data_IF_150548440007
#
_entry.id   IF_150548440007
#
_cell.length_a   1.000
_cell.length_b   1.000
_cell.length_c   1.000
_cell.angle_alpha   90.00
_cell.angle_beta   90.00
_cell.angle_gamma   90.00
#
_symmetry.space_group_name_H-M   'P 1'
#
loop_
_entity.id
_entity.type
_entity.pdbx_description
1 polymer ?
#
# COMPACT_ATOMS: atom_id res chain seq x y z
N UNK A 1 -24.90 -18.56 28.77
CA UNK A 1 -23.88 -19.31 27.32
C UNK A 1 -23.55 -18.04 26.71
N UNK A 2 -22.23 -17.63 26.46
CA UNK A 2 -21.77 -16.53 25.53
C UNK A 2 -21.93 -17.40 23.70
N UNK A 3 -22.26 -17.23 23.02
CA UNK A 3 -22.23 -17.15 21.80
C UNK A 3 -20.86 -17.71 21.34
N UNK A 4 -20.86 -18.74 20.41
CA UNK A 4 -19.45 -19.24 19.15
C UNK A 4 -19.27 -18.06 18.82
N UNK A 5 -19.43 -16.67 18.29
CA UNK A 5 -19.22 -16.29 17.88
C UNK A 5 -18.39 -15.02 19.03
N UNK A 6 -19.25 -14.80 19.96
CA UNK A 6 -18.17 -13.94 20.65
C UNK A 6 -17.58 -14.46 21.52
N UNK A 7 -17.06 -15.79 21.50
CA UNK A 7 -16.42 -16.40 22.41
C UNK A 7 -14.72 -16.57 21.31
N UNK A 8 -14.91 -16.60 19.55
CA UNK A 8 -14.18 -16.53 19.01
C UNK A 8 -13.33 -15.44 19.13
N UNK A 9 -14.03 -14.29 18.78
CA UNK A 9 -14.01 -12.59 18.99
C UNK A 9 -13.37 -12.34 20.10
N UNK A 10 -13.83 -12.52 21.30
CA UNK A 10 -12.18 -12.46 22.70
C UNK A 10 -11.14 -13.37 22.43
N UNK A 11 -11.47 -14.14 21.85
CA UNK A 11 -9.83 -15.33 21.84
C UNK A 11 -8.87 -14.41 20.47
N UNK A 12 -9.13 -13.53 19.47
CA UNK A 12 -9.05 -13.30 18.81
C UNK A 12 -8.39 -11.85 19.20
N UNK A 13 -8.85 -10.80 20.10
CA UNK A 13 -8.95 -9.34 20.72
C UNK A 13 -8.17 -10.25 21.97
N UNK A 14 -7.88 -10.83 22.58
CA UNK A 14 -6.95 -11.49 23.81
C UNK A 14 -5.47 -11.70 22.72
N UNK A 15 -5.72 -12.38 21.74
CA UNK A 15 -4.30 -12.55 21.18
C UNK A 15 -3.21 -11.49 19.88
N UNK A 16 -4.66 -10.54 20.07
CA UNK A 16 -4.39 -9.36 19.04
C UNK A 16 -3.46 -8.84 20.46
N UNK A 17 -4.07 -8.58 21.60
CA UNK A 17 -3.23 -7.59 22.90
C UNK A 17 -2.22 -8.27 22.83
N UNK A 18 -2.16 -9.76 23.27
CA UNK A 18 -0.98 -10.04 23.38
C UNK A 18 0.32 -9.78 22.14
N UNK A 19 0.36 -9.99 20.97
CA UNK A 19 0.80 -9.71 19.87
C UNK A 19 1.72 -7.88 20.07
N UNK A 20 0.48 -7.41 20.18
CA UNK A 20 0.84 -5.79 20.45
C UNK A 20 2.23 -5.59 21.44
N UNK A 21 1.41 -6.42 23.10
CA UNK A 21 2.39 -6.06 23.84
C UNK A 21 3.81 -6.99 23.59
N UNK A 22 3.80 -7.40 22.81
CA UNK A 22 4.95 -8.73 22.50
C UNK A 22 5.90 -7.61 21.19
N UNK A 23 5.24 -6.59 20.44
CA UNK A 23 5.78 -6.05 19.67
C UNK A 23 6.49 -4.48 19.93
N UNK A 24 5.55 -4.36 21.25
CA UNK A 24 6.28 -3.34 22.39
C UNK A 24 7.44 -3.24 23.37
N UNK A 25 7.06 -4.52 23.39
CA UNK A 25 8.17 -4.68 24.35
C UNK A 25 9.60 -4.99 23.41
N UNK A 26 9.65 -5.72 22.09
CA UNK A 26 11.05 -5.68 21.72
C UNK A 26 11.54 -4.35 20.23
N UNK A 27 10.83 -3.22 20.56
CA UNK A 27 11.58 -2.01 20.16
C UNK A 27 12.51 -1.99 20.62
N UNK A 28 13.26 -1.79 19.96
CA UNK A 28 15.25 -1.60 20.65
C UNK A 28 15.56 -3.13 20.39
N UNK A 29 15.19 -4.04 20.69
CA UNK A 29 15.77 -5.50 21.39
C UNK A 29 15.31 -6.55 19.36
N UNK A 30 15.21 -6.09 18.46
CA UNK A 30 15.04 -6.96 17.60
C UNK A 30 16.60 -7.25 17.32
N UNK A 31 17.70 -6.11 17.26
CA UNK A 31 18.82 -7.10 17.06
C UNK A 31 19.46 -7.84 17.80
N UNK A 32 19.01 -8.05 19.44
CA UNK A 32 19.59 -9.11 19.85
C UNK A 32 18.52 -10.11 19.75
N UNK A 33 17.20 -10.28 19.55
CA UNK A 33 16.29 -11.14 19.54
C UNK A 33 16.77 -12.04 18.11
N UNK A 34 16.84 -10.98 17.12
CA UNK A 34 16.46 -11.88 15.81
C UNK A 34 18.23 -12.90 14.99
N UNK A 35 19.55 -11.70 15.90
CA UNK A 35 20.74 -12.24 15.92
C UNK A 35 20.67 -13.21 16.88
N UNK A 36 20.19 -13.94 17.75
CA UNK A 36 20.17 -14.97 18.30
C UNK A 36 19.30 -16.08 17.85
N UNK A 37 18.12 -15.55 17.26
CA UNK A 37 17.62 -16.49 16.42
C UNK A 37 18.30 -17.29 15.04
N UNK A 38 18.57 -16.11 14.08
CA UNK A 38 19.70 -16.17 12.97
C UNK A 38 20.73 -15.84 13.34
N UNK A 39 21.51 -16.25 13.78
CA UNK A 39 23.22 -15.96 14.00
C UNK A 39 23.59 -15.20 12.72
N UNK A 40 23.27 -15.61 11.62
CA UNK A 40 24.16 -14.92 10.31
C UNK A 40 23.10 -13.36 10.05
N UNK A 41 22.43 -12.86 10.90
CA UNK A 41 21.98 -11.72 11.38
C UNK A 41 22.61 -10.45 12.23
N UNK A 42 23.95 -11.13 12.39
CA UNK A 42 24.69 -10.31 13.41
C UNK A 42 25.35 -8.93 12.45
N UNK A 43 26.37 -9.62 11.20
CA UNK A 43 26.72 -9.29 10.45
C UNK A 43 25.79 -7.59 9.35
N UNK A 44 24.40 -8.01 9.75
CA UNK A 44 23.72 -7.14 9.19
C UNK A 44 23.27 -6.01 9.80
N UNK A 45 22.88 -6.23 11.21
CA UNK A 45 23.04 -5.60 12.66
C UNK A 45 24.21 -4.64 12.53
N UNK A 46 25.43 -5.47 13.14
CA UNK A 46 26.51 -4.84 12.87
C UNK A 46 26.78 -3.58 11.84
N UNK A 47 26.55 -3.66 10.75
CA UNK A 47 26.80 -2.87 9.29
C UNK A 47 25.85 -1.90 9.50
N UNK A 48 24.45 -1.86 9.66
CA UNK A 48 23.63 -0.96 9.38
C UNK A 48 22.80 -0.69 8.42
N UNK A 49 21.95 0.04 8.55
CA UNK A 49 20.41 -0.25 7.44
C UNK A 49 21.53 0.57 5.97
N UNK A 50 22.76 0.92 5.95
CA UNK A 50 23.20 1.62 4.76
C UNK A 50 23.80 0.48 4.18
N UNK A 51 24.67 -0.61 4.59
CA UNK A 51 25.24 -1.41 4.39
C UNK A 51 24.66 -2.82 3.62
N UNK A 52 24.97 -3.33 2.70
CA UNK A 52 24.47 -4.42 2.14
C UNK A 52 25.55 -5.89 2.51
N UNK A 53 25.23 -6.75 3.06
CA UNK A 53 25.69 -8.57 3.66
C UNK A 53 24.98 -9.38 2.98
N UNK A 54 25.96 -10.14 2.97
CA UNK A 54 25.63 -11.13 2.14
C UNK A 54 24.24 -11.69 3.64
N UNK A 55 23.03 -11.85 2.27
CA UNK A 55 22.05 -12.55 3.04
C UNK A 55 22.09 -13.79 3.93
N UNK A 56 21.57 -14.16 5.19
CA UNK A 56 21.54 -14.81 5.96
C UNK A 56 20.30 -15.56 5.79
N UNK A 57 19.11 -15.22 5.20
CA UNK A 57 17.95 -16.37 5.03
C UNK A 57 17.95 -17.20 3.82
N UNK A 58 18.88 -16.81 2.97
CA UNK A 58 19.08 -17.97 1.80
C UNK A 58 19.99 -18.09 1.42
N UNK A 59 20.67 -19.12 0.97
CA UNK A 59 21.88 -19.04 -0.04
C UNK A 59 21.62 -18.90 -1.36
N UNK A 60 21.80 -17.59 -1.74
CA UNK A 60 22.09 -17.63 -2.95
C UNK A 60 23.37 -17.99 -3.69
N UNK A 61 23.77 -19.02 -3.73
CA UNK A 61 24.15 -20.17 -4.18
C UNK A 61 24.09 -20.31 -5.80
N UNK A 62 23.89 -19.22 -7.19
CA UNK A 62 23.92 -19.30 -8.43
C UNK A 62 22.42 -19.18 -8.73
N UNK A 63 22.35 -18.34 -9.79
CA UNK A 63 20.69 -18.23 -10.28
C UNK A 63 19.76 -19.35 -10.37
N UNK A 64 18.72 -20.06 -9.79
CA UNK A 64 17.58 -20.03 -10.37
C UNK A 64 16.76 -19.47 -10.54
N UNK A 65 16.80 -18.63 -12.07
CA UNK A 65 15.62 -18.76 -12.53
C UNK A 65 15.29 -19.62 -13.52
N UNK A 66 14.08 -20.51 -13.16
CA UNK A 66 13.23 -21.11 -13.98
C UNK A 66 14.37 -20.98 -15.32
N UNK A 67 15.09 -22.24 -15.97
CA UNK A 67 15.33 -22.41 -17.09
C UNK A 67 14.72 -23.50 -17.72
N UNK A 68 13.67 -23.18 -18.49
CA UNK A 68 12.81 -23.87 -19.60
C UNK A 68 13.98 -24.57 -20.48
N UNK A 69 14.02 -25.84 -21.06
CA UNK A 69 15.03 -26.92 -21.43
C UNK A 69 15.44 -26.67 -22.66
N UNK A 70 16.32 -26.01 -23.35
CA UNK A 70 16.20 -25.82 -24.58
C UNK A 70 17.80 -25.75 -25.00
N UNK A 71 18.66 -26.77 -25.69
CA UNK A 71 19.83 -26.17 -26.27
C UNK A 71 21.32 -26.20 -25.18
N UNK A 72 22.33 -27.43 -26.06
CA UNK A 72 23.65 -27.63 -25.84
C UNK A 72 24.54 -26.82 -26.29
N UNK A 73 25.55 -27.03 -25.17
CA UNK A 73 26.99 -26.65 -25.24
C UNK A 73 27.77 -26.22 -24.56
N UNK A 74 28.77 -27.24 -24.49
CA UNK A 74 30.16 -27.66 -23.23
C UNK A 74 31.32 -26.90 -23.51
N UNK A 75 32.15 -26.57 -22.30
CA UNK A 75 32.92 -26.42 -21.97
C UNK A 75 33.29 -24.77 -22.15
N UNK A 76 33.22 -24.36 -20.63
CA UNK A 76 34.26 -23.56 -19.99
C UNK A 76 33.95 -23.77 -18.65
N UNK A 77 35.54 -23.43 -17.45
CA UNK A 77 34.90 -23.32 -16.56
C UNK A 77 34.44 -21.87 -16.05
N UNK A 78 33.27 -22.20 -15.53
CA UNK A 78 32.32 -21.07 -15.28
C UNK A 78 33.01 -20.65 -13.58
N UNK A 79 33.57 -19.21 -14.02
CA UNK A 79 33.98 -18.46 -13.22
C UNK A 79 32.94 -17.89 -12.63
N UNK A 80 32.88 -18.84 -11.63
CA UNK A 80 31.83 -18.06 -10.08
C UNK A 80 31.65 -16.67 -10.02
N UNK A 81 30.98 -15.99 -10.80
CA UNK A 81 30.54 -14.65 -10.84
C UNK A 81 30.20 -14.28 -9.19
N UNK A 82 31.19 -13.33 -8.40
CA UNK A 82 31.15 -12.56 -7.37
C UNK A 82 29.25 -12.29 -7.21
N UNK A 83 28.60 -12.96 -6.59
CA UNK A 83 27.02 -12.18 -6.22
C UNK A 83 27.71 -11.37 -5.11
N UNK A 84 26.74 -10.00 -5.41
CA UNK A 84 26.78 -9.00 -4.71
C UNK A 84 25.78 -9.07 -3.75
N UNK A 85 26.46 -8.83 -1.92
CA UNK A 85 25.38 -8.73 -0.75
C UNK A 85 24.14 -7.80 -1.31
N UNK A 86 23.45 -8.24 -1.05
CA UNK A 86 22.14 -7.64 -1.15
C UNK A 86 21.39 -7.76 -0.11
N UNK A 87 22.00 -8.41 0.75
CA UNK A 87 20.93 -7.82 2.65
C UNK A 87 20.76 -6.85 3.15
N UNK A 88 20.28 -6.39 3.58
CA UNK A 88 20.30 -5.15 4.66
C UNK A 88 19.14 -5.15 5.67
N UNK A 89 19.19 -4.29 7.07
CA UNK A 89 18.23 -4.16 8.39
C UNK A 89 18.04 -2.64 7.47
N UNK A 90 16.51 -2.59 7.85
CA UNK A 90 15.37 -1.74 7.20
C UNK A 90 16.34 -0.11 8.24
N UNK A 91 15.80 0.82 7.65
CA UNK A 91 15.86 1.88 8.88
C UNK A 91 15.55 2.27 9.95
N UNK A 92 14.23 1.66 10.03
CA UNK A 92 13.77 1.65 10.87
C UNK A 92 13.40 0.28 11.91
N UNK A 93 14.61 -0.53 11.40
CA UNK A 93 14.93 -2.19 12.14
C UNK A 93 14.68 -2.17 13.76
N UNK A 94 15.49 -1.10 14.67
CA UNK A 94 15.04 -1.20 15.87
C UNK A 94 13.84 -1.02 16.06
N UNK A 95 12.58 -0.55 15.47
CA UNK A 95 11.37 -0.34 15.77
C UNK A 95 10.64 -1.44 15.26
N UNK A 96 10.86 -1.56 13.86
CA UNK A 96 10.01 -2.80 13.15
C UNK A 96 10.87 -4.57 13.23
N UNK A 97 12.23 -4.64 13.58
CA UNK A 97 12.84 -6.00 13.08
C UNK A 97 12.94 -6.07 11.49
N UNK A 98 12.85 -5.16 10.24
CA UNK A 98 12.17 -5.11 9.01
C UNK A 98 14.07 -5.18 8.28
N UNK A 99 14.17 -6.10 7.41
CA UNK A 99 15.16 -6.77 6.62
C UNK A 99 14.14 -5.95 4.85
N UNK A 100 15.70 -5.73 4.10
CA UNK A 100 15.32 -5.70 2.50
C UNK A 100 16.38 -6.69 2.02
N UNK A 101 15.41 -7.66 0.93
CA UNK A 101 16.68 -8.27 0.33
C UNK A 101 16.02 -8.49 -0.57
N UNK A 102 16.06 -8.52 -2.29
CA UNK A 102 15.88 -9.17 -3.50
C UNK A 102 14.93 -10.28 -3.58
N UNK A 103 15.66 -11.30 -2.73
CA UNK A 103 14.85 -13.20 -2.48
C UNK A 103 13.57 -12.85 -1.99
N UNK A 104 13.40 -12.10 -1.19
CA UNK A 104 12.13 -11.77 -0.44
C UNK A 104 11.61 -10.49 0.43
N UNK A 105 10.86 -10.16 -0.80
CA UNK A 105 10.06 -8.75 -0.61
C UNK A 105 9.37 -8.34 0.51
N UNK A 106 9.15 -9.31 1.18
CA UNK A 106 7.68 -9.37 2.42
C UNK A 106 8.12 -9.12 3.84
N UNK A 107 9.66 -9.24 4.16
CA UNK A 107 10.47 -8.85 5.32
C UNK A 107 10.05 -7.86 5.89
N UNK A 108 9.08 -7.45 6.17
CA UNK A 108 8.45 -5.69 6.53
C UNK A 108 8.79 -5.61 7.88
N UNK A 109 9.07 -6.81 8.72
CA UNK A 109 9.29 -7.15 10.06
C UNK A 109 10.17 -7.77 10.91
N UNK A 110 10.30 -7.89 11.92
CA UNK A 110 11.03 -9.39 12.63
C UNK A 110 10.30 -10.35 12.61
N UNK A 111 8.73 -10.66 12.89
CA UNK A 111 8.53 -11.84 12.67
C UNK A 111 8.27 -12.13 11.02
N UNK A 112 8.24 -11.39 10.40
CA UNK A 112 7.87 -11.95 8.53
C UNK A 112 10.03 -12.40 8.06
N UNK A 113 10.68 -11.97 8.98
CA UNK A 113 11.54 -12.43 8.79
C UNK A 113 12.23 -13.85 9.64
N UNK A 114 11.35 -14.11 10.25
CA UNK A 114 11.69 -15.55 11.11
C UNK A 114 10.36 -16.33 9.74
N UNK A 115 9.80 -15.76 9.55
CA UNK A 115 9.00 -16.65 8.83
C UNK A 115 9.62 -16.89 7.22
N UNK A 116 10.23 -15.85 6.98
CA UNK A 116 11.36 -15.69 5.28
C UNK A 116 12.66 -17.02 5.76
N UNK A 117 12.89 -16.55 6.97
CA UNK A 117 13.73 -17.88 7.13
C UNK A 117 13.98 -19.76 7.22
N UNK A 118 12.00 -19.39 8.28
CA UNK A 118 11.99 -20.81 8.42
C UNK A 118 10.90 -21.65 7.76
N UNK A 119 10.44 -20.56 6.56
CA UNK A 119 9.52 -21.28 5.87
C UNK A 119 7.92 -21.99 6.59
N UNK A 120 8.21 -20.78 7.93
CA UNK A 120 6.66 -20.83 8.92
C UNK A 120 5.97 -20.01 8.70
N UNK A 121 4.60 -20.79 9.90
CA UNK A 121 3.35 -19.78 10.00
C UNK A 121 3.42 -17.94 10.86
N UNK A 122 3.16 -17.35 11.18
CA UNK A 122 3.07 -16.20 11.64
C UNK A 122 3.36 -16.62 13.21
N UNK A 123 2.01 -17.63 13.57
CA UNK A 123 2.23 -17.96 14.97
C UNK A 123 3.18 -18.82 15.20
N UNK A 124 3.73 -19.73 14.57
CA UNK A 124 5.14 -20.40 15.10
C UNK A 124 6.36 -19.25 15.12
N UNK A 125 6.43 -18.03 14.26
CA UNK A 125 7.26 -17.07 14.57
C UNK A 125 7.51 -16.19 15.57
N UNK A 126 5.75 -16.15 16.07
CA UNK A 126 5.68 -15.73 17.48
C UNK A 126 5.67 -16.73 18.64
N UNK A 127 5.74 -17.50 18.53
CA UNK A 127 5.90 -18.60 19.41
C UNK A 127 7.68 -18.34 19.45
N UNK A 128 8.72 -19.21 18.49
CA UNK A 128 9.68 -18.70 18.34
C UNK A 128 10.13 -17.30 19.31
N UNK A 129 9.98 -16.61 19.14
CA UNK A 129 10.46 -14.99 20.17
C UNK A 129 9.66 -15.34 21.30
N UNK A 130 8.93 -15.66 21.69
CA UNK A 130 7.96 -15.87 22.99
C UNK A 130 8.70 -16.88 23.86
N UNK A 131 9.32 -18.37 23.21
CA UNK A 131 10.25 -19.22 23.86
C UNK A 131 11.82 -18.73 23.72
N UNK A 132 12.13 -17.87 22.73
CA UNK A 132 13.32 -16.82 23.18
C UNK A 132 13.58 -16.29 24.36
N UNK A 133 12.60 -15.62 24.78
CA UNK A 133 12.31 -14.62 25.84
C UNK A 133 11.83 -15.47 26.86
N UNK A 134 12.38 -16.40 27.00
CA UNK A 134 11.81 -17.73 28.24
C UNK A 134 10.69 -18.03 28.32
N UNK A 135 9.39 -18.00 27.40
CA UNK A 135 8.15 -18.05 27.19
C UNK A 135 7.18 -17.43 27.98
N UNK A 136 7.52 -15.84 27.76
CA UNK A 136 7.17 -14.55 28.51
C UNK A 136 7.07 -13.52 27.72
N UNK A 137 6.25 -12.75 27.57
CA UNK A 137 5.66 -11.72 26.48
C UNK A 137 6.57 -10.04 26.71
N UNK A 138 7.80 -10.28 28.13
CA UNK A 138 8.18 -9.31 28.70
C UNK A 138 9.78 -9.35 28.62
N UNK A 139 10.35 -8.17 28.32
CA UNK A 139 12.01 -8.32 28.01
C UNK A 139 12.78 -7.95 29.20
N UNK A 140 11.89 -7.74 30.29
CA UNK A 140 12.40 -7.21 31.77
C UNK A 140 13.21 -8.08 32.73
N UNK A 141 13.59 -9.68 31.84
CA UNK A 141 14.50 -10.53 32.76
C UNK A 141 15.88 -10.48 31.46
N UNK A 142 15.90 -9.83 30.39
CA UNK A 142 17.29 -9.37 29.19
C UNK A 142 17.71 -8.05 29.46
N UNK A 143 18.92 -8.18 29.59
CA UNK A 143 19.83 -7.05 30.34
C UNK A 143 19.24 -5.74 29.45
N UNK A 144 19.34 -4.77 30.45
CA UNK A 144 18.26 -3.44 29.70
C UNK A 144 19.18 -3.27 28.13
N UNK A 145 18.27 -2.36 27.28
CA UNK A 145 18.60 -2.34 25.80
C UNK A 145 19.91 -0.98 25.98
N UNK A 146 20.52 -1.63 25.20
CA UNK A 146 21.22 -0.38 24.60
C UNK A 146 20.18 0.84 24.52
N UNK A 147 20.65 2.18 24.54
CA UNK A 147 19.50 3.42 25.02
C UNK A 147 19.65 3.71 23.46
N UNK A 148 18.64 3.53 22.83
CA UNK A 148 18.10 4.08 21.70
C UNK A 148 18.29 5.67 22.31
N UNK A 149 19.04 6.43 20.89
CA UNK A 149 19.17 7.90 21.02
C UNK A 149 18.25 8.07 20.62
N UNK A 150 17.32 8.63 21.36
CA UNK A 150 16.12 9.69 21.27
C UNK A 150 16.32 10.69 20.15
N UNK A 151 15.61 10.33 18.62
CA UNK A 151 16.10 11.44 17.64
C UNK A 151 15.42 13.05 18.28
N UNK A 152 16.77 14.13 18.29
CA UNK A 152 16.19 15.34 18.91
C UNK A 152 15.17 16.17 18.62
N UNK A 153 13.73 16.54 19.24
CA UNK A 153 13.31 17.36 18.44
C UNK A 153 13.57 18.40 17.41
N UNK A 154 14.82 19.11 18.03
CA UNK A 154 15.16 19.62 17.01
C UNK A 154 15.23 19.82 15.95
N UNK A 155 16.14 18.19 15.60
CA UNK A 155 16.28 17.80 14.46
C UNK A 155 15.05 17.34 14.13
N UNK A 156 14.14 16.83 14.36
CA UNK A 156 12.81 16.40 13.97
C UNK A 156 12.17 17.67 13.63
N UNK A 157 12.08 18.58 14.43
CA UNK A 157 11.16 19.73 13.52
C UNK A 157 12.25 20.44 12.24
N UNK A 158 13.33 20.44 12.15
CA UNK A 158 14.26 20.74 11.29
C UNK A 158 13.65 20.18 9.63
N UNK A 159 13.69 18.76 9.91
CA UNK A 159 13.68 17.95 9.03
C UNK A 159 12.20 18.28 8.54
N UNK A 160 11.42 18.39 9.40
CA UNK A 160 9.66 18.45 8.99
C UNK A 160 9.65 19.83 8.08
N UNK A 161 10.62 21.00 8.55
CA UNK A 161 10.05 22.03 8.19
C UNK A 161 10.66 22.36 6.64
N UNK A 162 11.91 21.16 5.89
CA UNK A 162 12.30 21.06 5.14
C UNK A 162 11.49 20.47 4.17
N UNK A 163 10.96 19.34 4.78
CA UNK A 163 9.46 17.91 4.04
C UNK A 163 8.14 19.08 3.61
N UNK A 164 7.99 20.19 4.41
CA UNK A 164 6.88 20.70 4.49
C UNK A 164 6.99 22.34 3.41
N UNK A 165 8.37 22.33 3.31
CA UNK A 165 8.78 23.27 2.32
C UNK A 165 9.14 22.84 0.64
N UNK A 166 9.80 21.95 0.89
CA UNK A 166 9.20 20.81 -0.65
C UNK A 166 7.67 20.34 -1.11
N UNK A 167 6.79 20.17 0.07
CA UNK A 167 6.00 19.55 -0.63
C UNK A 167 4.74 20.95 -1.16
N UNK A 168 4.94 22.03 -0.57
CA UNK A 168 4.52 23.30 -0.51
C UNK A 168 5.23 23.72 -2.03
N UNK A 169 6.09 24.00 -2.12
CA UNK A 169 7.03 23.93 -3.58
C UNK A 169 6.47 22.55 -4.40
N UNK A 170 6.60 21.92 -4.35
CA UNK A 170 6.28 20.73 -5.69
C UNK A 170 4.74 21.43 -5.72
N UNK A 171 3.94 21.19 -4.86
CA UNK A 171 2.25 22.06 -5.00
C UNK A 171 1.74 23.13 -5.80
N UNK A 172 2.67 23.92 -5.01
CA UNK A 172 2.25 25.36 -5.70
C UNK A 172 2.88 25.18 -7.18
N UNK A 173 3.84 24.73 -7.75
CA UNK A 173 4.42 24.53 -8.68
C UNK A 173 3.51 23.64 -9.61
N UNK A 174 2.41 23.19 -9.54
CA UNK A 174 2.16 22.33 -10.18
C UNK A 174 0.92 23.07 -10.72
N UNK A 175 -0.23 22.65 -12.54
CA UNK A 175 -1.11 23.03 -13.05
C UNK A 175 -1.94 22.21 -12.88
N UNK A 176 -3.54 23.06 -13.20
CA UNK A 176 -4.91 22.16 -12.83
C UNK A 176 -4.66 21.22 -14.44
N UNK A 177 -5.40 20.35 -14.69
CA UNK A 177 -5.49 19.47 -16.08
C UNK A 177 -6.09 20.05 -16.98
N UNK A 178 -6.80 21.13 -16.27
CA UNK A 178 -7.69 22.03 -17.72
C UNK A 178 -6.53 23.36 -18.40
N UNK A 179 -4.99 23.06 -18.23
CA UNK A 179 -3.93 23.84 -18.26
C UNK A 179 -3.22 23.58 -19.75
N UNK A 180 -3.15 24.21 -20.67
CA UNK A 180 -2.93 23.63 -22.24
C UNK A 180 -1.59 23.07 -21.98
N UNK A 181 -0.83 23.50 -21.28
CA UNK A 181 0.56 22.14 -21.22
C UNK A 181 0.44 21.32 -19.91
N UNK A 182 -0.90 20.80 -19.61
CA UNK A 182 -1.13 19.32 -19.78
C UNK A 182 -1.65 18.51 -20.27
N UNK A 183 -1.02 18.89 -21.44
CA UNK A 183 -1.42 17.79 -22.85
C UNK A 183 -0.37 16.17 -21.90
N UNK A 184 0.56 16.32 -21.82
CA UNK A 184 0.89 14.91 -21.64
C UNK A 184 0.15 14.26 -20.54
N UNK A 185 -0.88 14.79 -19.56
CA UNK A 185 -1.35 13.92 -18.65
C UNK A 185 -2.53 13.37 -19.64
N UNK A 186 -3.20 14.41 -20.41
CA UNK A 186 -4.48 13.98 -21.25
C UNK A 186 -4.33 13.06 -21.85
N UNK A 187 -2.50 13.00 -22.76
CA UNK A 187 -2.25 11.65 -23.44
C UNK A 187 -2.13 10.40 -22.73
N UNK A 188 -1.87 10.30 -21.05
CA UNK A 188 -1.33 9.59 -20.14
C UNK A 188 -2.76 9.24 -20.12
N UNK A 189 -4.16 9.84 -20.13
CA UNK A 189 -5.58 9.40 -19.56
C UNK A 189 -6.09 8.68 -20.67
N UNK A 190 -5.83 9.21 -21.96
CA UNK A 190 -6.56 8.83 -23.49
C UNK A 190 -5.88 7.46 -23.09
N UNK A 191 -4.41 7.27 -23.29
CA UNK A 191 -3.93 5.83 -23.73
C UNK A 191 -4.11 5.00 -22.68
N UNK A 192 -4.95 5.24 -21.68
CA UNK A 192 -5.32 4.30 -20.55
C UNK A 192 -7.12 4.43 -20.71
N UNK A 193 -7.54 4.64 -21.20
CA UNK A 193 -9.44 5.01 -21.49
C UNK A 193 -9.85 5.36 -20.25
N UNK A 194 -9.19 6.08 -19.54
CA UNK A 194 -9.28 6.89 -18.43
C UNK A 194 -10.42 8.51 -18.26
N UNK A 195 -11.03 8.54 -19.37
CA UNK A 195 -11.62 9.57 -19.57
C UNK A 195 -10.65 11.01 -19.72
N UNK A 196 -10.86 12.20 -19.52
CA UNK A 196 -11.11 13.30 -19.32
C UNK A 196 -10.31 13.69 -17.67
N UNK A 197 -8.80 13.96 -17.39
CA UNK A 197 -8.79 14.12 -16.01
C UNK A 197 -9.11 15.12 -15.01
N UNK A 198 -9.98 16.20 -16.05
CA UNK A 198 -10.71 17.44 -14.98
C UNK A 198 -12.14 16.78 -14.17
N UNK A 199 -11.71 17.71 -13.27
CA UNK A 199 -13.09 17.10 -12.33
C UNK A 199 -12.25 16.08 -11.06
N UNK A 200 -10.97 15.68 -11.27
CA UNK A 200 -11.01 14.88 -9.86
C UNK A 200 -9.98 15.90 -9.11
N UNK A 201 -10.70 15.51 -8.00
CA UNK A 201 -10.01 16.34 -6.67
C UNK A 201 -8.55 15.49 -6.70
N UNK A 202 -8.01 16.73 -5.89
CA UNK A 202 -6.73 16.28 -5.34
C UNK A 202 -5.40 16.00 -6.60
N UNK A 203 -5.93 15.80 -7.78
CA UNK A 203 -4.46 15.29 -9.28
C UNK A 203 -4.64 16.77 -9.87
N UNK A 204 -3.40 16.67 -9.58
CA UNK A 204 -2.85 18.04 -10.72
C UNK A 204 -1.65 17.37 -11.61
N UNK A 205 -0.57 18.89 -12.36
CA UNK A 205 0.29 17.81 -13.64
C UNK A 205 1.34 19.51 -13.42
N UNK A 206 2.68 18.11 -13.18
CA UNK A 206 3.72 19.00 -12.96
C UNK A 206 4.44 18.85 -14.39
N UNK A 207 4.64 20.18 -15.47
CA UNK A 207 5.65 20.17 -16.58
C UNK A 207 6.75 19.41 -16.69
N UNK A 208 7.53 19.91 -15.59
CA UNK A 208 9.20 19.54 -15.91
C UNK A 208 9.27 19.43 -14.19
N UNK A 209 9.31 18.17 -13.52
CA UNK A 209 9.19 18.12 -12.18
C UNK A 209 10.49 17.15 -12.31
N UNK A 210 11.94 17.78 -11.46
CA UNK A 210 13.18 17.11 -10.71
C UNK A 210 13.19 15.48 -10.25
N UNK A 211 13.34 14.53 -10.99
CA UNK A 211 14.02 13.56 -10.78
C UNK A 211 15.14 13.08 -10.27
N UNK A 212 15.17 12.50 -8.90
CA UNK A 212 16.38 12.21 -8.35
C UNK A 212 16.50 10.39 -7.70
N UNK A 213 17.09 9.95 -8.40
CA UNK A 213 17.25 8.14 -7.98
C UNK A 213 17.50 8.26 -6.24
N UNK A 214 16.74 7.01 -5.83
CA UNK A 214 16.38 7.18 -4.35
C UNK A 214 17.53 6.14 -4.03
N UNK A 215 18.35 5.53 -5.02
CA UNK A 215 19.23 4.30 -4.93
C UNK A 215 20.58 5.32 -4.82
N UNK A 216 21.11 5.78 -5.76
CA UNK A 216 21.98 6.15 -5.69
C UNK A 216 22.47 7.89 -5.40
N UNK A 217 20.89 8.43 -5.16
CA UNK A 217 21.08 10.30 -4.97
C UNK A 217 21.63 10.81 -6.35
N UNK A 218 21.52 10.45 -7.44
CA UNK A 218 22.10 10.71 -8.91
C UNK A 218 20.43 11.36 -9.51
N UNK A 219 20.96 12.67 -9.64
CA UNK A 219 19.93 13.91 -10.59
C UNK A 219 19.94 13.36 -12.16
N UNK A 220 18.65 12.31 -12.64
CA UNK A 220 18.38 12.14 -13.79
C UNK A 220 17.66 12.95 -14.84
N UNK A 221 17.12 14.41 -14.41
CA UNK A 221 16.78 15.29 -15.13
C UNK A 221 15.06 15.64 -14.33
N UNK A 222 14.52 16.14 -15.89
CA UNK A 222 13.25 16.80 -15.40
C UNK A 222 12.10 16.49 -16.29
N UNK A 223 10.83 15.58 -15.81
CA UNK A 223 10.22 15.25 -16.41
C UNK A 223 8.65 15.44 -15.85
N UNK A 224 7.65 15.89 -17.22
CA UNK A 224 6.57 15.60 -16.94
C UNK A 224 5.88 14.55 -15.43
N UNK A 225 4.77 14.93 -14.72
CA UNK A 225 4.29 14.40 -13.63
C UNK A 225 2.90 14.51 -13.31
N UNK A 226 2.36 13.34 -13.00
CA UNK A 226 1.19 13.34 -12.23
C UNK A 226 1.54 13.57 -10.94
N UNK A 227 0.75 14.69 -10.07
CA UNK A 227 0.78 14.85 -8.61
C UNK A 227 -0.50 14.38 -8.42
N UNK A 228 -0.54 13.62 -7.36
CA UNK A 228 -1.77 13.23 -6.31
C UNK A 228 -1.38 14.08 -4.94
N UNK A 229 -2.21 14.49 -4.27
CA UNK A 229 -2.65 14.79 -3.32
C UNK A 229 -3.07 13.50 -1.93
N UNK A 230 -2.16 13.30 -1.11
CA UNK A 230 -2.61 11.89 -0.03
C UNK A 230 -3.03 12.93 0.73
N UNK A 231 -4.27 12.78 1.61
CA UNK A 231 -4.95 13.31 2.82
C UNK A 231 -5.80 12.76 4.14
N UNK A 232 -5.70 12.58 4.98
CA UNK A 232 -6.25 12.85 6.06
C UNK A 232 -7.49 12.79 5.90
N UNK A 233 -8.38 11.64 6.80
CA UNK A 233 -10.25 12.15 6.40
C UNK A 233 -10.98 13.72 6.57
N UNK A 234 -10.01 14.69 7.63
CA UNK A 234 -10.34 15.58 7.80
C UNK A 234 -9.88 16.34 6.83
N UNK A 235 -8.93 16.49 5.51
CA UNK A 235 -8.88 17.24 3.84
C UNK A 235 -7.37 17.60 4.70
N UNK A 236 -6.74 17.27 5.66
CA UNK A 236 -5.06 17.86 6.22
C UNK A 236 -4.01 16.70 5.24
N UNK A 237 -3.41 17.91 4.42
CA UNK A 237 -2.50 17.14 3.57
C UNK A 237 -1.28 16.04 4.00
N UNK A 238 -0.97 15.27 3.57
CA UNK A 238 -0.04 14.37 4.28
C UNK A 238 1.06 14.93 3.13
N UNK A 239 0.75 14.12 2.27
CA UNK A 239 2.45 14.13 1.10
C UNK A 239 1.93 13.71 -0.27
N UNK A 240 3.20 13.96 -0.83
CA UNK A 240 2.40 14.25 -2.81
C UNK A 240 3.19 12.65 -3.22
N UNK A 241 2.32 12.07 -4.49
CA UNK A 241 2.66 10.96 -4.51
C UNK A 241 2.69 11.62 -6.54
N UNK A 242 3.77 10.81 -6.91
CA UNK A 242 4.21 11.54 -7.96
C UNK A 242 4.01 10.51 -9.17
N UNK A 243 3.47 10.62 -10.39
CA UNK A 243 3.75 9.17 -11.56
C UNK A 243 4.41 10.14 -12.49
N UNK A 244 5.62 10.33 -12.62
CA UNK A 244 6.51 10.25 -13.67
C UNK A 244 6.19 9.93 -14.73
N UNK A 245 6.19 10.67 -16.03
CA UNK A 245 5.38 10.61 -17.42
C UNK A 245 6.53 10.88 -18.15
N UNK A 246 6.72 9.78 -19.38
CA UNK A 246 7.13 10.13 -21.35
C UNK A 246 6.57 11.80 -21.35
N UNK A 247 7.89 12.55 -22.35
CA UNK A 247 7.19 13.78 -22.39
C UNK A 247 5.89 13.95 -23.44
N UNK A 248 6.01 13.02 -23.86
CA UNK A 248 4.79 13.04 -24.97
C UNK A 248 3.55 12.60 -23.80
N UNK A 249 3.68 12.08 -22.73
CA UNK A 249 2.56 11.32 -21.75
C UNK A 249 2.10 9.53 -22.36
N UNK A 250 2.40 9.34 -23.36
CA UNK A 250 1.93 8.37 -23.21
C UNK A 250 2.23 6.64 -22.63
N UNK A 251 3.32 6.89 -22.21
CA UNK A 251 4.23 6.21 -21.48
C UNK A 251 4.55 6.83 -19.64
N UNK A 252 5.07 5.76 -18.45
CA UNK A 252 5.95 6.39 -17.91
C UNK A 252 7.23 7.02 -18.15
N UNK A 253 7.77 7.63 -17.55
CA UNK A 253 8.90 8.04 -17.77
C UNK A 253 10.18 6.95 -18.06
N UNK A 254 11.04 6.84 -18.83
CA UNK A 254 12.08 5.65 -18.82
C UNK A 254 12.91 6.30 -17.37
N UNK A 255 12.72 5.84 -16.15
CA UNK A 255 13.37 6.46 -15.57
C UNK A 255 13.48 4.55 -14.26
N UNK A 256 14.11 4.70 -13.62
CA UNK A 256 14.89 3.89 -12.40
C UNK A 256 13.14 3.40 -11.93
N UNK A 257 11.97 4.49 -11.24
CA UNK A 257 11.61 4.05 -10.68
C UNK A 257 10.49 5.23 -10.96
N UNK A 258 9.00 4.75 -11.39
CA UNK A 258 9.10 5.96 -12.02
C UNK A 258 7.49 6.98 -11.12
N UNK A 259 7.19 5.93 -10.41
CA UNK A 259 6.25 5.54 -9.38
C UNK A 259 6.73 6.37 -7.64
N UNK A 260 6.78 7.51 -7.27
CA UNK A 260 7.14 7.83 -5.78
C UNK A 260 6.25 8.54 -5.24
N UNK A 261 6.12 8.24 -4.03
CA UNK A 261 5.91 8.86 -2.89
C UNK A 261 7.36 10.07 -2.73
N UNK A 262 6.34 11.21 -1.81
CA UNK A 262 7.33 12.20 -1.29
C UNK A 262 7.55 11.89 0.12
N UNK A 263 8.61 12.32 0.81
CA UNK A 263 8.29 12.33 2.40
C UNK A 263 7.08 12.88 2.88
N UNK A 264 6.76 12.27 4.23
CA UNK A 264 6.28 13.13 5.05
C UNK A 264 6.64 13.57 6.56
N UNK A 265 6.00 14.96 7.04
CA UNK A 265 6.30 15.36 8.35
C UNK A 265 5.98 14.31 9.20
N UNK A 266 6.90 14.18 10.59
CA UNK A 266 6.54 13.41 11.50
C UNK A 266 5.23 13.52 12.57
N UNK A 267 4.63 14.59 11.90
CA UNK A 267 3.27 14.92 12.64
C UNK A 267 1.96 14.50 11.51
N UNK A 268 2.49 14.36 10.41
CA UNK A 268 1.45 13.66 9.38
C UNK A 268 1.85 12.23 8.97
N UNK A 269 1.25 11.06 9.52
CA UNK A 269 1.53 9.49 9.07
C UNK A 269 0.15 9.30 7.79
N UNK A 270 1.24 8.78 6.92
CA UNK A 270 0.33 8.09 5.92
C UNK A 270 -0.77 7.01 6.20
N UNK A 271 -0.75 6.44 7.26
CA UNK A 271 -1.58 5.40 7.98
C UNK A 271 -3.16 6.45 7.82
N UNK A 272 -3.80 5.31 7.02
CA UNK A 272 -5.34 6.08 6.81
C UNK A 272 -5.64 7.11 6.25
N UNK A 273 -5.02 7.60 5.47
CA UNK A 273 -5.02 8.93 4.67
C UNK A 273 -5.09 8.40 2.93
N UNK A 274 -6.09 8.68 2.06
CA UNK A 274 -6.32 8.18 0.81
C UNK A 274 -6.07 9.87 -0.34
N UNK A 275 -6.00 9.33 -1.69
CA UNK A 275 -6.25 10.34 -2.73
C UNK A 275 -7.86 10.96 -2.62
N UNK A 276 -8.41 11.14 -2.45
CA UNK A 276 -9.78 11.66 -2.24
C UNK A 276 -9.97 12.18 -3.95
N UNK A 277 -10.39 11.64 -4.89
CA UNK A 277 -10.31 11.93 -6.39
C UNK A 277 -12.00 13.00 -6.27
N UNK A 278 -13.12 12.61 -5.53
CA UNK A 278 -13.65 13.20 -4.96
C UNK A 278 -14.50 14.06 -4.04
N UNK A 279 -14.60 15.49 -3.90
CA UNK A 279 -14.81 16.26 -2.99
C UNK A 279 -16.20 16.15 -1.91
N UNK A 280 -17.34 15.34 -2.41
CA UNK A 280 -18.88 15.70 -1.98
C UNK A 280 -18.55 14.26 -1.14
N UNK A 281 -19.48 13.56 -0.20
CA UNK A 281 -20.13 12.80 0.71
C UNK A 281 -21.32 12.19 -0.24
N UNK A 282 -21.10 11.23 -0.13
CA UNK A 282 -22.65 10.04 -0.34
C UNK A 282 -22.57 8.91 0.47
N UNK A 283 -23.78 8.40 0.61
CA UNK A 283 -24.28 7.01 1.40
C UNK A 283 -22.82 5.93 1.45
N UNK A 284 -22.58 5.72 -0.19
CA UNK A 284 -21.59 4.70 -0.39
C UNK A 284 -20.02 5.54 -0.57
N UNK A 285 -19.38 4.83 -0.26
CA UNK A 285 -17.79 5.06 -0.89
C UNK A 285 -17.39 4.06 -1.36
N UNK A 286 -16.61 4.29 -2.35
CA UNK A 286 -16.12 3.61 -3.40
C UNK A 286 -14.31 3.67 -3.07
N UNK A 287 -13.50 2.66 -2.96
CA UNK A 287 -11.87 3.03 -2.62
C UNK A 287 -11.88 1.45 -3.75
N UNK A 288 -10.46 1.88 -4.36
CA UNK A 288 -9.67 1.30 -5.20
C UNK A 288 -8.11 1.32 -4.58
N UNK A 289 -7.74 0.36 -4.78
CA UNK A 289 -6.17 0.06 -4.51
C UNK A 289 -4.74 1.00 -5.87
N UNK A 290 -4.88 1.27 -6.52
CA UNK A 290 -3.87 2.04 -7.52
C UNK A 290 -4.94 3.30 -7.90
N UNK A 291 -4.16 4.53 -7.92
CA UNK A 291 -4.87 5.79 -8.58
C UNK A 291 -5.56 5.35 -10.05
N UNK A 292 -4.81 4.99 -10.65
CA UNK A 292 -5.18 4.80 -12.29
C UNK A 292 -6.75 3.61 -12.14
N UNK A 293 -6.55 2.69 -11.73
CA UNK A 293 -7.53 1.61 -11.41
C UNK A 293 -8.58 2.48 -10.37
N UNK A 294 -7.96 3.27 -9.59
CA UNK A 294 -9.06 4.17 -8.72
C UNK A 294 -9.94 5.09 -9.90
N UNK A 295 -9.26 5.47 -10.98
CA UNK A 295 -9.69 6.40 -11.84
C UNK A 295 -10.75 5.16 -12.72
N UNK A 296 -10.56 4.48 -13.28
CA UNK A 296 -11.17 3.71 -14.14
C UNK A 296 -12.34 3.45 -13.31
N UNK A 297 -11.89 2.70 -12.28
CA UNK A 297 -13.40 2.02 -11.32
C UNK A 297 -14.46 3.41 -11.29
N UNK A 298 -14.10 4.99 -10.90
CA UNK A 298 -14.73 5.82 -10.89
C UNK A 298 -15.62 5.69 -11.49
N UNK A 299 -15.25 5.70 -13.27
CA UNK A 299 -16.05 5.55 -13.91
C UNK A 299 -17.74 4.58 -14.53
N UNK A 300 -16.76 3.74 -13.45
CA UNK A 300 -17.97 2.40 -13.42
C UNK A 300 -19.33 3.11 -12.84
N UNK A 301 -19.05 3.94 -11.59
CA UNK A 301 -19.87 4.15 -10.06
C UNK A 301 -20.41 5.73 -10.37
N UNK A 302 -20.01 6.47 -11.52
CA UNK A 302 -19.71 8.13 -11.41
C UNK A 302 -21.45 8.47 -11.99
N UNK A 303 -21.94 7.69 -12.86
CA UNK A 303 -23.29 8.07 -13.09
C UNK A 303 -24.18 7.67 -11.75
N UNK A 304 -23.89 7.29 -10.65
CA UNK A 304 -24.80 7.16 -9.62
C UNK A 304 -23.99 8.04 -8.19
N UNK A 305 -23.07 9.12 -8.82
CA UNK A 305 -22.39 10.09 -8.15
C UNK A 305 -21.98 9.48 -6.80
N UNK A 306 -21.23 8.57 -6.54
CA UNK A 306 -20.31 7.73 -5.95
C UNK A 306 -19.27 8.05 -5.42
N UNK A 307 -18.68 8.75 -4.48
CA UNK A 307 -17.52 9.54 -4.48
C UNK A 307 -16.61 8.70 -4.62
N UNK A 308 -15.22 8.23 -5.45
CA UNK A 308 -13.97 7.36 -5.21
C UNK A 308 -12.95 7.95 -4.55
N UNK A 309 -12.29 7.36 -3.75
CA UNK A 309 -10.64 7.25 -2.79
C UNK A 309 -9.90 6.43 -3.35
N UNK A 310 -8.59 6.73 -3.93
CA UNK A 310 -7.45 5.63 -4.06
C UNK A 310 -6.72 5.82 -2.64
N UNK A 311 -6.23 4.49 -2.79
CA UNK A 311 -5.36 3.96 -1.75
C UNK A 311 -4.25 3.66 -1.86
N UNK A 312 -3.34 4.34 -3.13
CA UNK A 312 -2.10 4.26 -3.99
C UNK A 312 -1.80 2.78 -3.96
N UNK A 313 -1.97 2.03 -2.93
CA UNK A 313 -1.42 0.39 -2.78
C UNK A 313 -2.04 -0.20 -2.18
N UNK A 314 -2.21 -1.74 -1.43
CA UNK A 314 -2.43 -2.37 -0.54
C UNK A 314 -2.24 -2.17 0.63
N UNK A 315 -1.24 -1.61 0.92
CA UNK A 315 -0.69 -0.66 2.71
C UNK A 315 -2.14 -0.25 2.96
N UNK A 316 -1.88 0.42 2.08
CA UNK A 316 -2.73 2.37 2.29
C UNK A 316 -4.23 1.59 2.18
N UNK A 317 -4.85 0.57 1.49
CA UNK A 317 -5.91 -0.18 1.70
C UNK A 317 -6.20 -0.42 3.14
N UNK A 318 -5.38 -1.68 3.18
CA UNK A 318 -5.23 -2.01 4.62
C UNK A 318 -5.47 -1.66 5.97
N UNK A 319 -5.07 -0.03 5.69
CA UNK A 319 -5.38 0.90 6.91
C UNK A 319 -5.92 2.07 6.60
N UNK A 320 -6.50 2.17 5.74
CA UNK A 320 -7.94 3.03 5.19
C UNK A 320 -8.26 3.65 6.70
N UNK A 321 -8.71 4.80 7.04
CA UNK A 321 -9.97 5.35 7.98
C UNK A 321 -11.22 5.57 7.02
N UNK A 322 -11.88 4.87 7.70
CA UNK A 322 -13.09 5.37 6.33
C UNK A 322 -14.13 6.60 7.32
N UNK A 323 -14.69 7.28 6.63
CA UNK A 323 -15.79 8.21 7.35
C UNK A 323 -17.11 7.61 7.96
N UNK A 324 -17.19 8.55 8.69
CA UNK A 324 -18.76 8.38 9.25
C UNK A 324 -19.72 8.59 8.70
N UNK A 325 -19.97 9.20 7.20
CA UNK A 325 -21.20 9.13 6.20
C UNK A 325 -21.06 8.01 5.87
N UNK A 326 -19.85 7.08 5.21
CA UNK A 326 -19.73 5.77 4.56
C UNK A 326 -20.62 5.12 5.46
N UNK A 327 -21.79 4.62 5.00
CA UNK A 327 -22.65 3.69 5.73
C UNK A 327 -22.69 2.17 4.93
N UNK A 328 -21.81 2.51 3.91
CA UNK A 328 -21.23 1.43 2.34
C UNK A 328 -20.10 1.42 1.82
N UNK A 329 -19.50 1.08 2.02
CA UNK A 329 -18.07 0.40 1.42
C UNK A 329 -18.13 -0.24 0.07
N UNK A 330 -17.69 -0.14 -1.22
CA UNK A 330 -17.52 -0.78 -1.93
C UNK A 330 -15.75 -0.74 -2.66
N UNK A 331 -14.97 -1.78 -2.35
CA UNK A 331 -13.56 -2.00 -2.79
C UNK A 331 -13.33 -2.33 -4.01
N UNK A 332 -13.02 -1.67 -4.91
CA UNK A 332 -12.67 -2.11 -5.77
C UNK A 332 -11.06 -2.68 -5.84
N UNK A 333 -11.20 -3.63 -6.00
CA UNK A 333 -9.58 -4.62 -5.51
C UNK A 333 -8.95 -5.33 -6.41
N UNK A 334 -7.89 -5.21 -6.70
CA UNK A 334 -7.21 -5.76 -8.13
C UNK A 334 -7.07 -7.52 -7.73
N UNK A 335 -6.88 -7.66 -8.98
CA UNK A 335 -6.70 -9.06 -9.27
C UNK A 335 -5.21 -9.79 -9.56
N UNK A 336 -4.05 -9.62 -8.43
CA UNK A 336 -2.75 -10.08 -8.69
C UNK A 336 -2.17 -11.85 -8.52
N UNK A 337 -1.42 -12.35 -9.00
CA UNK A 337 -0.90 -13.68 -8.28
C UNK A 337 -0.19 -14.16 -7.39
N UNK A 338 0.13 -12.72 -6.67
CA UNK A 338 0.45 -12.33 -5.25
C UNK A 338 -0.56 -12.55 -4.29
N UNK A 339 -2.40 -12.72 -4.79
CA UNK A 339 -3.32 -12.03 -3.72
C UNK A 339 -3.01 -11.38 -2.65
N UNK A 340 -2.43 -9.97 -3.09
CA UNK A 340 -2.04 -9.18 -2.12
C UNK A 340 -3.00 -8.01 -1.93
N UNK A 341 -3.59 -7.76 -3.12
CA UNK A 341 -4.69 -6.79 -3.45
C UNK A 341 -6.25 -7.74 -2.90
N UNK A 342 -6.38 -8.60 -3.40
CA UNK A 342 -7.62 -9.53 -2.67
C UNK A 342 -6.95 -9.76 -1.35
N UNK A 343 -6.39 -9.75 -0.74
CA UNK A 343 -5.80 -9.57 0.42
C UNK A 343 -6.47 -8.12 0.97
N UNK A 344 -6.03 -7.28 0.88
CA UNK A 344 -6.44 -5.76 1.36
C UNK A 344 -7.26 -5.90 0.92
N UNK A 345 -8.02 -5.83 -0.11
CA UNK A 345 -9.33 -5.63 -0.06
C UNK A 345 -10.65 -6.53 0.89
N UNK A 346 -10.31 -7.62 0.90
CA UNK A 346 -10.92 -8.73 1.78
C UNK A 346 -10.88 -7.89 3.68
N UNK A 347 -9.61 -7.52 3.58
CA UNK A 347 -9.56 -7.07 4.65
C UNK A 347 -10.48 -5.79 5.36
N UNK A 348 -9.96 -4.90 4.24
CA UNK A 348 -11.35 -3.25 4.72
C UNK A 348 -12.42 -3.65 4.37
N UNK A 349 -13.14 -5.06 3.33
CA UNK A 349 -14.54 -4.92 3.84
C UNK A 349 -14.69 -5.49 5.19
N UNK A 350 -14.03 -6.87 5.94
CA UNK A 350 -14.14 -7.21 6.91
C UNK A 350 -14.18 -6.27 8.27
N UNK A 351 -13.07 -5.22 8.12
CA UNK A 351 -12.77 -3.50 8.88
C UNK A 351 -14.05 -3.29 8.79
N UNK A 352 -14.76 -3.26 7.56
CA UNK A 352 -15.92 -1.92 7.81
C UNK A 352 -17.44 -2.81 8.14
N UNK A 353 -17.13 -3.84 8.12
CA UNK A 353 -18.04 -5.19 8.16
C UNK A 353 -17.99 -4.76 9.81
N UNK A 354 -17.49 -5.05 10.28
CA UNK A 354 -16.97 -5.08 11.69
C UNK A 354 -17.28 -3.73 12.28
N UNK A 355 -17.21 -2.69 12.20
CA UNK A 355 -17.47 -1.50 12.21
C UNK A 355 -19.29 -1.20 12.19
N UNK A 356 -19.65 -2.05 11.74
CA UNK A 356 -21.52 -1.85 11.34
C UNK A 356 -21.77 -1.68 9.76
N UNK A 357 -20.81 -1.04 9.14
CA UNK A 357 -21.23 -0.73 7.74
C UNK A 357 -21.59 -1.56 7.04
N UNK A 358 -22.18 -1.90 5.99
CA UNK A 358 -22.35 -2.71 4.75
C UNK A 358 -20.64 -2.26 4.00
N UNK A 359 -20.32 -3.58 3.59
CA UNK A 359 -18.90 -3.86 2.52
C UNK A 359 -19.04 -4.87 1.77
N UNK A 360 -18.21 -4.13 0.66
CA UNK A 360 -18.53 -5.66 -0.55
C UNK A 360 -16.74 -5.37 -1.22
N UNK A 361 -16.38 -6.16 -1.75
CA UNK A 361 -15.47 -6.27 -2.82
C UNK A 361 -16.07 -6.50 -4.14
N UNK A 362 -15.31 -6.00 -4.81
CA UNK A 362 -15.17 -6.46 -6.40
C UNK A 362 -14.01 -6.45 -7.42
N UNK A 363 -14.13 -7.54 -7.79
CA UNK A 363 -12.53 -7.78 -8.69
C UNK A 363 -12.48 -7.69 -10.16
N UNK A 364 -11.70 -7.19 -10.57
CA UNK A 364 -11.92 -7.28 -12.48
C UNK A 364 -12.48 -9.23 -12.80
N UNK A 365 -13.18 -9.11 -13.49
CA UNK A 365 -14.00 -10.54 -13.72
C UNK A 365 -13.26 -11.12 -14.79
N UNK A 366 -12.09 -10.91 -15.70
CA UNK A 366 -11.20 -11.69 -16.49
C UNK A 366 -10.26 -12.36 -16.06
N UNK A 367 -10.25 -13.65 -16.18
CA UNK A 367 -8.45 -13.96 -15.44
C UNK A 367 -7.20 -13.16 -16.30
N UNK A 368 -6.20 -13.39 -15.29
CA UNK A 368 -5.09 -12.43 -15.57
C UNK A 368 -4.01 -13.18 -16.84
N UNK A 369 -3.69 -12.41 -17.65
CA UNK A 369 -3.58 -13.01 -19.12
C UNK A 369 -2.21 -13.62 -18.98
N UNK A 370 -1.68 -14.22 -19.59
CA UNK A 370 -0.45 -15.10 -19.83
C UNK A 370 0.90 -14.24 -19.86
N UNK A 371 1.58 -14.41 -19.14
CA UNK A 371 2.68 -13.61 -18.88
C UNK A 371 2.58 -12.13 -17.80
N UNK A 372 1.72 -11.95 -17.44
CA UNK A 372 1.15 -10.72 -16.75
C UNK A 372 1.16 -11.49 -15.23
N UNK A 373 1.34 -10.12 -14.22
CA UNK A 373 0.77 -10.60 -12.84
C UNK A 373 -0.01 -10.42 -12.36
N UNK A 374 -0.85 -9.51 -13.10
CA UNK A 374 -1.96 -9.10 -12.41
C UNK A 374 -2.72 -8.65 -13.39
N UNK A 375 -4.12 -8.17 -12.98
CA UNK A 375 -5.28 -7.18 -14.00
C UNK A 375 -6.11 -6.78 -12.67
N UNK A 376 -6.09 -5.23 -13.13
CA UNK A 376 -6.59 -4.18 -12.54
C UNK A 376 -7.98 -3.15 -13.13
N UNK A 377 -8.63 -2.79 -13.19
CA UNK A 377 -10.34 -2.09 -13.42
C UNK A 377 -9.88 -1.11 -14.12
N UNK A 378 -8.48 -0.95 -14.73
CA UNK A 378 -8.01 -0.15 -15.72
C UNK A 378 -7.57 -0.62 -16.61
N UNK A 379 -7.77 -2.21 -17.10
CA UNK A 379 -7.15 -2.60 -18.08
C UNK A 379 -8.77 -3.06 -18.46
N UNK A 380 -9.32 -3.36 -17.26
CA UNK A 380 -10.95 -3.76 -18.01
C UNK A 380 -11.88 -2.61 -18.85
N UNK A 381 -11.74 -1.47 -18.14
CA UNK A 381 -12.02 -0.17 -18.69
C UNK A 381 -11.50 0.03 -20.45
N UNK A 382 -10.15 -0.39 -20.27
CA UNK A 382 -9.44 -0.06 -21.41
C UNK A 382 -9.51 -0.91 -22.77
N UNK A 383 -9.83 -2.05 -22.24
CA UNK A 383 -10.43 -3.04 -22.93
C UNK A 383 -11.74 -3.21 -23.39
N UNK A 384 -12.78 -2.64 -23.18
CA UNK A 384 -14.15 -2.63 -23.15
C UNK A 384 -14.70 -1.51 -23.32
N UNK A 385 -14.58 -0.33 -22.71
CA UNK A 385 -14.65 0.79 -22.07
C UNK A 385 -15.87 1.09 -21.50
N UNK A 386 -15.90 2.09 -20.69
CA UNK A 386 -16.69 2.08 -19.42
C UNK A 386 -18.10 2.04 -19.28
N UNK A 387 -18.92 1.54 -20.38
CA UNK A 387 -20.55 1.05 -21.02
C UNK A 387 -20.42 -0.22 -20.88
N UNK A 388 -19.79 -0.87 -21.81
CA UNK A 388 -19.46 -2.59 -21.96
C UNK A 388 -19.16 -2.85 -20.13
N UNK A 389 -18.04 -2.19 -19.83
CA UNK A 389 -17.61 -2.57 -18.50
C UNK A 389 -19.01 -2.51 -17.25
N UNK A 390 -19.76 -1.48 -17.36
CA UNK A 390 -20.89 -1.39 -16.65
C UNK A 390 -21.80 -2.47 -17.04
N UNK A 391 -21.99 -3.12 -17.98
CA UNK A 391 -22.70 -4.00 -18.70
C UNK A 391 -22.51 -5.64 -18.42
N UNK A 392 -21.13 -5.83 -17.51
CA UNK A 392 -20.75 -7.18 -17.00
C UNK A 392 -22.04 -7.59 -15.95
N UNK A 393 -22.19 -9.08 -15.77
CA UNK A 393 -23.30 -9.06 -15.51
C UNK A 393 -23.09 -9.31 -13.96
N UNK A 394 -21.99 -9.36 -13.48
CA UNK A 394 -21.46 -9.29 -11.75
C UNK A 394 -21.23 -7.67 -11.49
N UNK A 395 -21.18 -6.48 -12.12
CA UNK A 395 -21.13 -5.40 -11.81
C UNK A 395 -22.54 -4.81 -12.32
N UNK A 396 -23.83 -5.02 -12.89
CA UNK A 396 -25.00 -5.20 -12.88
C UNK A 396 -25.63 -5.55 -12.13
N UNK A 397 -25.55 -7.00 -11.69
CA UNK A 397 -25.92 -7.27 -10.48
C UNK A 397 -26.02 -6.48 -9.12
N UNK A 398 -24.62 -5.72 -9.12
CA UNK A 398 -24.09 -5.32 -7.62
C UNK A 398 -24.92 -4.06 -7.85
N UNK A 399 -25.05 -3.43 -8.70
CA UNK A 399 -25.38 -1.99 -9.05
C UNK A 399 -26.52 -1.98 -8.72
N UNK A 400 -27.49 -2.91 -9.32
CA UNK A 400 -28.86 -3.49 -9.09
C UNK A 400 -29.14 -3.59 -7.37
N UNK A 401 -28.48 -4.31 -7.11
CA UNK A 401 -28.64 -4.38 -5.66
C UNK A 401 -28.39 -3.14 -5.10
N UNK A 402 -27.66 -2.44 -4.98
CA UNK A 402 -27.18 -0.97 -4.84
C UNK A 402 -28.27 -0.12 -4.20
N UNK A 403 -28.88 0.15 -5.64
CA UNK A 403 -29.87 1.13 -6.25
C UNK A 403 -30.71 0.31 -4.89
N UNK A 404 -31.41 -0.86 -5.04
CA UNK A 404 -32.35 -1.43 -3.99
C UNK A 404 -31.90 -0.96 -2.74
N UNK A 405 -30.69 -1.25 -2.21
CA UNK A 405 -30.63 -1.17 -0.64
C UNK A 405 -30.55 0.29 -0.12
N UNK A 406 -30.37 1.80 -1.51
CA UNK A 406 -30.31 2.99 -1.27
C UNK A 406 -31.59 3.52 -1.08
N UNK A 407 -33.06 2.89 -1.85
CA UNK A 407 -34.08 3.31 -1.60
C UNK A 407 -34.75 2.41 -0.51
N UNK A 408 -34.38 1.25 -0.14
CA UNK A 408 -35.14 0.76 0.92
C UNK A 408 -34.30 1.61 2.16
N UNK A 409 -33.38 2.32 2.51
CA UNK A 409 -32.73 3.17 3.50
C UNK A 409 -33.60 4.28 3.46
N UNK A 410 -33.54 5.12 2.70
CA UNK A 410 -34.62 6.21 1.86
C UNK A 410 -35.93 5.96 2.75
N UNK A 411 -36.45 5.28 2.77
CA UNK A 411 -38.05 4.56 3.42
C UNK A 411 -38.11 4.66 4.72
N UNK A 412 -37.21 4.20 5.26
CA UNK A 412 -37.03 3.85 6.76
C UNK A 412 -36.73 5.38 7.11
N UNK A 413 -36.25 6.38 6.56
CA UNK A 413 -35.86 7.34 7.29
C UNK A 413 -36.77 8.28 7.57
N UNK A 414 -37.79 8.26 6.15
CA UNK A 414 -38.69 8.95 6.22
C UNK A 414 -39.69 9.00 7.30
N UNK A 415 -40.01 7.38 7.72
CA UNK A 415 -41.04 6.81 8.72
C UNK A 415 -40.33 7.24 10.16
N UNK A 416 -39.48 7.20 10.18
CA UNK A 416 -38.85 7.43 12.10
C UNK A 416 -38.96 9.08 12.32
N UNK A 417 -38.77 9.59 10.73
CA UNK A 417 -38.77 11.44 11.46
C UNK A 417 -40.64 12.00 10.90
N UNK A 418 -41.44 11.15 10.29
CA UNK A 418 -43.04 11.16 10.56
C UNK A 418 -43.60 10.54 12.12
N UNK A 419 -42.76 9.76 13.08
CA UNK A 419 -42.93 9.63 14.18
C UNK A 419 -42.16 10.30 15.09
N UNK A 420 -40.59 11.23 14.55
CA UNK A 420 -40.55 11.34 15.71
C UNK A 420 -41.33 13.40 15.75
N UNK A 421 -42.41 13.71 14.95
CA UNK A 421 -42.65 14.80 14.90
C UNK A 421 -44.59 14.43 15.43
N UNK A 422 -45.04 13.32 15.63
CA UNK A 422 -45.94 13.33 15.86
C UNK A 422 -45.89 12.73 17.16
#
# INVERSE_FOLDING_TARGET
>A
MKTKEQARREAYEREREITNTLLSNLRGRWGDVLSALIPGLQDAVAAGHRKKVQCPISDHGGGKRAATPQGSSANAPARRRRVEPDFRIAKDFDTTGGCHCTCNNEMGNGFRVLMARYGCSFMEAKQMVIDHLGGRITTNHLPPPTPIKQPDPREIARQDATIRKRLEQTWSSTLGPEHPSAEPLHNWFEGRGLGSPTGLANLRFHEALSYVDYETGEYLGKFPAQVALLQHLDGTPVTLHRTYLSHDGRTKADVPMARKAESHTSDRDPCGAAVHLDRHAHRVLAVGEGLESSIAARRLVDDLGIPMWSTLDANGMRNLILPDWAEIVVVFGDRDLSMAGQAAAYQLVESARASGRRATALLPPFAIPDGQKSIDWNDVVLAMGPDAARAIIQLQQWRSRLRQVLREGSRTGSRSEARAQS
#
